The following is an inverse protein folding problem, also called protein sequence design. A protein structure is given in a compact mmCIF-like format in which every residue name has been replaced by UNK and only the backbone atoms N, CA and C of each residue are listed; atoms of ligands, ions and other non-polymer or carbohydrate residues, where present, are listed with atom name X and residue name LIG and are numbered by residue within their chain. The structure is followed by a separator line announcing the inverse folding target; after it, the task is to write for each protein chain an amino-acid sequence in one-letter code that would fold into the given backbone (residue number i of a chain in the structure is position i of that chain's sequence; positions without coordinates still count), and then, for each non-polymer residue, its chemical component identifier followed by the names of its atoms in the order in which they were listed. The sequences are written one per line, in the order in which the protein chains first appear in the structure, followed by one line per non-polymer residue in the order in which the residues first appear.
data_IF_164554998905
#
_entry.id   IF_164554998905
#
_cell.length_a   1.000
_cell.length_b   1.000
_cell.length_c   1.000
_cell.angle_alpha   90.00
_cell.angle_beta   90.00
_cell.angle_gamma   90.00
#
_symmetry.space_group_name_H-M   'P 1'
#
loop_
_entity.id
_entity.type
_entity.pdbx_description
1 polymer ?
#
# COMPACT_ATOMS: atom_id res chain seq x y z
N UNK A 1 25.66 16.26 21.08
CA UNK A 1 25.05 17.03 20.28
C UNK A 1 23.73 15.90 19.94
N UNK A 2 22.67 16.62 20.74
CA UNK A 2 21.63 15.35 20.58
C UNK A 2 20.84 15.52 18.95
N UNK A 3 21.08 14.13 18.88
CA UNK A 3 20.58 13.97 17.41
C UNK A 3 18.71 13.66 17.56
N UNK A 4 18.27 13.33 18.42
CA UNK A 4 16.98 13.68 18.66
C UNK A 4 16.36 14.90 17.65
N UNK A 5 16.37 15.87 18.04
CA UNK A 5 15.82 17.29 17.80
C UNK A 5 15.91 17.82 16.72
N UNK A 6 17.65 17.34 15.85
CA UNK A 6 17.88 17.21 14.31
C UNK A 6 17.11 16.71 13.35
N UNK A 7 16.77 14.94 14.18
CA UNK A 7 15.80 14.09 13.23
C UNK A 7 14.09 14.58 12.98
N UNK A 8 13.59 15.29 14.16
CA UNK A 8 12.30 15.79 14.19
C UNK A 8 12.25 16.66 13.43
N UNK A 9 13.26 18.17 13.52
CA UNK A 9 13.05 18.97 12.31
C UNK A 9 13.21 18.53 11.00
N UNK A 10 13.87 17.86 10.60
CA UNK A 10 14.49 17.11 9.23
C UNK A 10 12.73 16.40 9.00
N UNK A 11 11.83 15.51 9.67
CA UNK A 11 11.01 14.80 9.37
C UNK A 11 9.88 16.27 8.99
N UNK A 12 9.72 17.46 10.14
CA UNK A 12 8.66 18.09 9.89
C UNK A 12 8.94 19.12 8.54
N UNK A 13 9.65 19.24 8.34
CA UNK A 13 9.91 20.15 6.59
C UNK A 13 9.71 19.09 5.73
N UNK A 14 10.11 17.59 5.63
CA UNK A 14 9.84 17.04 4.96
C UNK A 14 8.59 16.77 4.44
N UNK A 15 8.48 16.89 2.85
CA UNK A 15 7.47 16.58 2.24
C UNK A 15 7.58 15.55 1.21
N UNK A 16 7.11 14.68 0.81
CA UNK A 16 7.25 13.32 0.19
C UNK A 16 6.03 12.74 -0.32
N UNK A 17 5.91 13.57 -2.15
CA UNK A 17 4.70 13.32 -2.90
C UNK A 17 4.69 12.23 -3.32
N UNK A 18 3.52 11.07 -3.46
CA UNK A 18 3.62 10.05 -4.22
C UNK A 18 3.91 10.50 -6.05
N UNK A 19 4.49 9.94 -7.11
CA UNK A 19 4.43 9.91 -8.61
C UNK A 19 3.09 9.70 -9.12
N UNK A 20 2.54 10.62 -9.85
CA UNK A 20 0.88 10.74 -10.74
C UNK A 20 1.41 9.63 -11.21
N UNK A 21 -0.12 8.62 -10.84
CA UNK A 21 -0.18 7.24 -11.72
C UNK A 21 -0.63 7.88 -12.84
N UNK A 22 0.19 7.09 -13.96
CA UNK A 22 -0.48 7.22 -15.57
C UNK A 22 -1.21 6.45 -15.98
N UNK A 23 -1.41 4.73 -15.15
CA UNK A 23 -2.45 4.14 -15.55
C UNK A 23 -2.97 3.78 -14.15
N UNK A 24 -4.45 3.48 -14.62
CA UNK A 24 -5.72 2.95 -13.78
C UNK A 24 -4.84 1.64 -12.89
N UNK A 25 -3.84 0.78 -13.73
CA UNK A 25 -2.80 -0.14 -12.54
C UNK A 25 -2.00 0.48 -11.50
N UNK A 26 -1.41 1.50 -12.07
CA UNK A 26 -0.49 2.47 -11.18
C UNK A 26 -1.34 2.79 -10.13
N UNK A 27 -2.65 3.64 -10.20
CA UNK A 27 -3.44 4.15 -9.33
C UNK A 27 -3.65 2.90 -8.33
N UNK A 28 -4.10 1.77 -8.70
CA UNK A 28 -4.56 0.47 -8.00
C UNK A 28 -3.78 0.32 -7.36
N UNK A 29 -2.43 0.26 -7.76
CA UNK A 29 -1.01 -0.25 -6.96
C UNK A 29 -0.42 0.39 -5.98
N UNK A 30 -0.35 1.69 -6.54
CA UNK A 30 -0.19 2.88 -4.87
C UNK A 30 -0.75 2.87 -3.98
N UNK A 31 -2.18 2.89 -4.39
CA UNK A 31 -3.42 3.19 -3.01
C UNK A 31 -3.35 1.33 -2.31
N UNK A 32 -3.10 0.23 -2.83
CA UNK A 32 -3.30 -0.94 -2.08
C UNK A 32 -1.75 -1.90 -1.52
N UNK A 33 -0.68 -1.66 -2.29
CA UNK A 33 0.26 -1.94 -1.89
C UNK A 33 1.14 -1.95 -0.67
N UNK A 34 1.61 -2.68 0.18
CA UNK A 34 2.17 -2.40 1.56
C UNK A 34 3.43 -2.36 1.23
N UNK A 35 3.92 -2.01 2.29
CA UNK A 35 5.55 -2.04 2.51
C UNK A 35 6.92 -3.26 2.16
N UNK A 36 7.79 -3.38 1.65
CA UNK A 36 8.70 -4.44 1.35
C UNK A 36 8.65 -5.14 2.29
N UNK A 37 9.15 -4.95 3.60
CA UNK A 37 9.25 -5.49 4.79
C UNK A 37 8.22 -5.92 5.04
N UNK A 38 6.47 -5.88 4.80
CA UNK A 38 5.78 -6.67 5.31
C UNK A 38 5.11 -7.82 3.80
N UNK A 39 6.07 -7.66 2.60
CA UNK A 39 5.73 -8.44 1.72
C UNK A 39 5.25 -7.68 0.55
N UNK A 40 5.22 -6.02 0.20
CA UNK A 40 4.88 -5.62 -1.34
C UNK A 40 3.46 -6.26 -1.68
N UNK A 41 2.36 -6.80 -1.01
CA UNK A 41 1.14 -7.26 -1.37
C UNK A 41 0.29 -6.08 -1.32
N UNK A 42 -1.06 -6.40 -1.99
CA UNK A 42 -2.01 -5.66 -2.25
C UNK A 42 -2.81 -5.43 -1.05
N UNK A 43 -2.72 -4.68 0.05
CA UNK A 43 -2.85 -5.47 1.88
C UNK A 43 -4.18 -5.98 2.10
N UNK A 44 -5.58 -5.65 1.52
CA UNK A 44 -6.76 -5.95 1.53
C UNK A 44 -6.94 -7.31 1.10
N UNK A 45 -6.04 -7.83 -0.11
CA UNK A 45 -6.17 -9.06 -0.75
C UNK A 45 -5.96 -10.30 0.36
N UNK A 46 -4.84 -10.20 0.77
CA UNK A 46 -4.02 -11.30 2.11
C UNK A 46 -5.49 -11.85 2.81
N UNK A 47 -6.82 -10.98 2.69
CA UNK A 47 -8.01 -11.93 3.72
C UNK A 47 -8.64 -12.88 2.88
N UNK A 48 -9.04 -12.50 1.60
CA UNK A 48 -9.11 -13.68 0.97
C UNK A 48 -8.36 -14.81 0.93
N UNK A 49 -8.97 -15.80 1.53
CA UNK A 49 -8.30 -17.32 1.70
C UNK A 49 -9.48 -18.23 1.17
N UNK A 50 -9.06 -19.20 0.63
CA UNK A 50 -10.31 -20.41 0.08
C UNK A 50 -11.10 -19.99 -0.59
N UNK A 51 -11.28 -18.97 -1.48
CA UNK A 51 -12.28 -18.37 -2.41
C UNK A 51 -13.27 -19.69 -2.37
N UNK A 52 -12.57 -20.59 -3.14
CA UNK A 52 -13.46 -22.05 -3.45
C UNK A 52 -14.22 -22.40 -2.78
N UNK A 53 -14.83 -22.49 -1.37
CA UNK A 53 -15.29 -22.92 -0.82
C UNK A 53 -16.90 -22.57 -0.88
N UNK A 54 -17.34 -21.34 -1.61
CA UNK A 54 -18.61 -21.04 -1.65
C UNK A 54 -18.62 -20.79 -3.23
N UNK A 55 -19.89 -21.25 -3.73
CA UNK A 55 -19.80 -21.41 -5.47
C UNK A 55 -20.81 -19.83 -5.88
N UNK A 56 -20.11 -19.15 -6.82
CA UNK A 56 -20.31 -17.95 -6.83
C UNK A 56 -21.68 -17.92 -7.91
N UNK A 57 -22.35 -17.02 -7.90
CA UNK A 57 -23.98 -17.11 -8.22
C UNK A 57 -23.26 -17.44 -9.67
N UNK A 58 -25.19 -17.96 -10.27
CA UNK A 58 -24.91 -18.76 -11.27
C UNK A 58 -24.30 -17.13 -12.23
N UNK A 59 -23.77 -17.54 -13.42
CA UNK A 59 -23.33 -16.62 -14.78
C UNK A 59 -24.69 -16.16 -15.31
N UNK A 60 -25.52 -16.71 -15.71
CA UNK A 60 -26.87 -16.07 -15.85
C UNK A 60 -28.14 -16.48 -15.44
#
# INVERSE_FOLDING_TARGET
EDEAPRLAARRETMRVEPAAPQSPWQELYQKHVGQLGEGGVLEFAVKYQDIGKEIPRHSH
#
